data_IF_430407014387
#
_entry.id   IF_430407014387
#
_cell.length_a   1.000
_cell.length_b   1.000
_cell.length_c   1.000
_cell.angle_alpha   90.00
_cell.angle_beta   90.00
_cell.angle_gamma   90.00
#
_symmetry.space_group_name_H-M   'P 1'
#
loop_
_entity.id
_entity.type
_entity.pdbx_description
1 polymer ?
#
# COMPACT_ATOMS: atom_id res chain seq x y z
N UNK A 1 9.03 32.28 18.18
CA UNK A 1 9.33 30.94 18.51
C UNK A 1 7.84 30.54 18.62
N UNK A 2 7.52 29.44 17.69
CA UNK A 2 6.35 28.32 17.57
C UNK A 2 6.84 27.37 15.85
N UNK A 3 7.53 26.43 16.25
CA UNK A 3 7.90 26.07 14.87
C UNK A 3 6.87 24.74 14.57
N UNK A 4 7.01 24.38 13.22
CA UNK A 4 6.46 23.13 12.20
C UNK A 4 5.32 22.43 13.40
N UNK A 5 4.34 22.54 11.98
CA UNK A 5 3.58 21.20 12.01
C UNK A 5 3.43 21.08 10.42
N UNK A 6 4.93 20.28 9.71
CA UNK A 6 4.99 19.58 8.78
C UNK A 6 3.87 18.99 7.94
N UNK A 7 3.45 19.63 6.82
CA UNK A 7 2.52 19.30 5.96
C UNK A 7 2.86 17.65 6.11
N UNK A 8 1.66 16.39 6.75
CA UNK A 8 1.78 15.40 6.40
C UNK A 8 1.25 14.89 4.89
N UNK A 9 2.40 15.82 4.15
CA UNK A 9 2.01 15.10 2.47
C UNK A 9 1.95 13.69 2.34
N UNK A 10 1.07 12.91 2.55
CA UNK A 10 0.73 11.48 2.24
C UNK A 10 1.99 10.77 1.31
N UNK A 11 2.75 10.49 1.89
CA UNK A 11 4.03 9.25 1.66
C UNK A 11 3.28 8.42 0.68
N UNK A 12 2.36 8.24 -0.19
CA UNK A 12 1.68 7.29 -1.04
C UNK A 12 3.17 7.55 -1.78
N UNK A 13 3.92 6.93 -3.24
CA UNK A 13 4.20 7.28 -3.90
C UNK A 13 3.70 7.09 -5.27
N UNK A 14 2.65 8.34 -5.79
CA UNK A 14 1.94 8.09 -6.88
C UNK A 14 3.61 8.10 -8.24
N UNK A 15 3.89 7.29 -8.67
CA UNK A 15 4.06 6.40 -9.66
C UNK A 15 5.72 6.73 -9.84
N UNK A 16 6.51 5.57 -10.16
CA UNK A 16 7.87 5.54 -10.65
C UNK A 16 8.74 4.93 -9.52
N UNK A 17 8.72 5.29 -8.50
CA UNK A 17 10.04 4.69 -7.37
C UNK A 17 9.30 3.47 -6.63
N UNK A 18 9.63 1.93 -7.64
CA UNK A 18 10.19 0.50 -7.22
C UNK A 18 8.89 0.29 -6.47
N UNK A 19 8.07 -0.90 -7.28
CA UNK A 19 6.93 -1.40 -6.81
C UNK A 19 7.59 -2.53 -5.67
N UNK A 20 6.70 -2.43 -4.85
CA UNK A 20 6.44 -3.40 -4.13
C UNK A 20 7.87 -4.18 -3.20
N UNK A 21 8.76 -3.07 -2.98
CA UNK A 21 10.25 -3.88 -2.71
C UNK A 21 10.03 -4.08 -1.32
N UNK A 22 10.48 -4.68 -0.66
CA UNK A 22 9.97 -5.34 0.88
C UNK A 22 10.29 -4.52 1.88
N UNK A 23 11.76 -3.50 1.58
CA UNK A 23 12.24 -2.38 2.01
C UNK A 23 11.23 -1.42 2.53
N UNK A 24 9.98 -1.09 1.18
CA UNK A 24 8.97 -0.14 1.43
C UNK A 24 8.22 -0.23 2.22
N UNK A 25 7.57 -1.58 2.02
CA UNK A 25 6.76 -2.31 2.78
C UNK A 25 6.78 -2.19 4.37
N UNK A 26 8.08 -2.44 4.74
CA UNK A 26 8.65 -2.23 6.23
C UNK A 26 8.67 -0.93 6.31
N UNK A 27 8.72 0.23 5.63
CA UNK A 27 9.58 1.40 5.96
C UNK A 27 7.66 1.83 6.61
N UNK A 28 6.78 1.80 5.25
CA UNK A 28 5.17 1.95 5.79
C UNK A 28 4.84 1.62 6.57
N UNK A 29 4.60 0.32 7.04
CA UNK A 29 4.12 -0.39 8.03
C UNK A 29 4.76 0.06 9.45
N UNK A 30 5.85 0.72 9.39
CA UNK A 30 6.96 1.18 10.73
C UNK A 30 6.00 2.68 10.98
N UNK A 31 6.03 3.28 9.51
CA UNK A 31 5.30 4.40 9.76
C UNK A 31 3.61 4.34 9.94
N UNK A 32 3.63 3.19 10.19
CA UNK A 32 1.69 2.99 10.39
C UNK A 32 1.54 2.15 11.54
N UNK A 33 2.61 2.16 12.34
CA UNK A 33 2.88 1.25 13.56
C UNK A 33 2.28 -0.19 13.16
N UNK A 34 2.35 -0.76 12.18
CA UNK A 34 2.32 -2.38 11.77
C UNK A 34 3.39 -3.14 12.41
N UNK A 35 3.25 -4.03 13.42
CA UNK A 35 3.98 -5.09 13.70
C UNK A 35 4.13 -5.70 12.30
N UNK A 36 5.22 -5.51 11.59
CA UNK A 36 5.52 -6.10 10.57
C UNK A 36 6.07 -7.69 10.83
N UNK A 37 7.04 -7.70 11.90
CA UNK A 37 7.61 -9.09 11.32
C UNK A 37 7.06 -10.38 11.90
N UNK A 38 7.20 -11.23 10.54
CA UNK A 38 6.35 -12.36 10.44
C UNK A 38 5.33 -12.58 9.27
N UNK A 39 4.81 -11.36 9.16
CA UNK A 39 4.03 -10.80 8.11
C UNK A 39 4.46 -10.81 6.73
N UNK A 40 3.64 -11.61 5.73
CA UNK A 40 4.42 -11.22 3.96
C UNK A 40 3.89 -10.20 3.44
N UNK A 41 4.47 -9.92 2.48
CA UNK A 41 4.33 -8.52 1.63
C UNK A 41 2.82 -8.55 1.22
N UNK A 42 1.86 -9.65 1.07
CA UNK A 42 0.45 -9.32 0.47
C UNK A 42 -0.07 -9.00 2.03
N UNK A 43 0.59 -9.49 3.13
CA UNK A 43 -0.66 -8.96 4.64
C UNK A 43 -0.10 -7.67 4.78
N UNK A 44 1.13 -7.19 4.57
CA UNK A 44 1.12 -6.35 4.73
C UNK A 44 0.63 -5.16 4.09
N UNK A 45 0.35 -5.01 2.71
CA UNK A 45 -0.36 -3.94 2.22
C UNK A 45 -1.22 -3.82 2.34
N UNK A 46 -2.16 -5.62 2.90
CA UNK A 46 -3.97 -5.25 3.17
C UNK A 46 -4.09 -4.39 4.58
N UNK A 47 -3.24 -4.51 5.51
CA UNK A 47 -2.88 -3.64 6.77
C UNK A 47 -2.76 -2.11 6.52
N UNK A 48 -2.25 -2.05 5.38
CA UNK A 48 -1.61 -0.31 5.25
C UNK A 48 -2.96 -0.21 4.55
N UNK A 49 -3.45 -0.63 3.48
CA UNK A 49 -4.70 -0.43 2.68
C UNK A 49 -6.03 -0.26 3.79
N UNK A 50 -6.07 -1.06 4.97
CA UNK A 50 -6.95 -0.65 5.70
C UNK A 50 -6.57 0.41 6.61
N UNK A 51 -5.18 0.79 7.12
CA UNK A 51 -5.28 2.04 7.72
C UNK A 51 -5.63 3.34 7.08
N UNK A 52 -4.94 3.17 5.88
CA UNK A 52 -5.57 4.75 4.74
C UNK A 52 -6.52 4.59 4.66
N UNK A 53 -7.92 3.79 4.75
CA UNK A 53 -9.43 3.50 4.94
C UNK A 53 -9.75 3.30 3.33
N UNK A 54 -9.08 2.29 2.71
CA UNK A 54 -9.26 1.52 1.74
C UNK A 54 -9.70 0.37 1.72
N UNK A 55 -9.72 -0.32 0.61
CA UNK A 55 -10.89 -2.05 1.04
C UNK A 55 -9.40 -2.67 0.83
N UNK A 56 -9.02 -3.74 1.46
CA UNK A 56 -7.86 -4.27 1.35
C UNK A 56 -8.29 -5.57 0.72
N UNK A 57 -7.93 -5.39 -0.87
CA UNK A 57 -8.21 -5.86 -2.10
C UNK A 57 -7.35 -6.20 -2.93
N UNK A 58 -5.72 -5.82 -2.28
CA UNK A 58 -4.20 -6.23 -2.68
C UNK A 58 -4.39 -7.83 -3.18
N UNK A 59 -3.87 -8.13 -4.08
CA UNK A 59 -3.89 -10.24 -4.18
C UNK A 59 -4.90 -10.82 -4.36
N UNK A 60 -6.08 -10.08 -4.55
CA UNK A 60 -8.01 -10.61 -4.21
C UNK A 60 -8.54 -10.80 -5.71
N UNK A 61 -8.91 -11.56 -5.65
CA UNK A 61 -10.47 -11.52 -7.36
C UNK A 61 -10.93 -10.26 -6.74
N UNK A 62 -11.26 -9.58 -5.61
CA UNK A 62 -12.21 -8.42 -5.42
C UNK A 62 -11.39 -7.10 -6.20
N UNK A 63 -9.91 -7.28 -6.51
CA UNK A 63 -9.43 -6.05 -7.33
C UNK A 63 -10.06 -5.94 -8.56
N UNK A 64 -10.58 -6.81 -9.08
CA UNK A 64 -11.19 -7.04 -10.84
C UNK A 64 -12.34 -6.07 -11.05
N UNK A 65 -12.90 -6.25 -9.64
CA UNK A 65 -14.36 -5.17 -9.52
C UNK A 65 -14.28 -4.02 -8.46
N UNK A 66 -13.06 -3.76 -7.97
CA UNK A 66 -12.60 -2.25 -7.55
C UNK A 66 -12.76 -1.04 -8.42
N UNK A 67 -14.09 -0.20 -7.79
CA UNK A 67 -14.25 0.46 -8.47
C UNK A 67 -13.49 1.77 -7.85
N UNK A 68 -12.57 1.56 -6.99
CA UNK A 68 -11.50 2.93 -6.31
C UNK A 68 -10.86 3.40 -7.37
N UNK A 69 -11.06 4.45 -7.98
CA UNK A 69 -9.95 5.23 -9.20
C UNK A 69 -9.34 5.73 -8.23
N UNK A 70 -9.42 6.58 -7.07
CA UNK A 70 -8.15 7.16 -5.92
C UNK A 70 -7.09 6.29 -5.42
N UNK A 71 -7.72 4.88 -4.89
CA UNK A 71 -6.68 3.64 -4.44
C UNK A 71 -5.33 4.18 -4.83
N UNK A 72 -4.44 4.48 -4.22
CA UNK A 72 -2.75 4.84 -4.54
C UNK A 72 -2.48 3.10 -4.98
N UNK A 73 -2.55 1.92 -4.30
CA UNK A 73 -2.79 0.58 -4.54
C UNK A 73 -2.87 0.32 -5.87
N UNK A 74 -3.80 1.10 -6.65
CA UNK A 74 -4.21 0.26 -7.94
C UNK A 74 -3.33 -0.11 -8.94
N UNK A 75 -2.58 0.77 -9.08
CA UNK A 75 -1.55 0.16 -9.93
C UNK A 75 -0.67 -1.25 -9.21
N UNK A 76 -0.02 -1.20 -8.38
CA UNK A 76 0.50 -2.40 -7.11
C UNK A 76 -0.44 -3.57 -7.61
N UNK A 77 -1.66 -3.28 -7.25
CA UNK A 77 -2.98 -4.13 -7.47
C UNK A 77 -2.89 -4.95 -9.05
N UNK A 78 -3.14 -4.04 -10.32
CA UNK A 78 -3.10 -4.53 -11.56
C UNK A 78 -1.95 -5.22 -12.06
N UNK A 79 -0.59 -4.46 -11.64
CA UNK A 79 0.73 -5.45 -11.48
C UNK A 79 0.76 -7.04 -10.90
N UNK A 80 0.09 -6.87 -9.74
CA UNK A 80 0.26 -8.14 -8.62
C UNK A 80 -0.92 -9.25 -9.95
N UNK A 81 -1.95 -8.68 -10.05
CA UNK A 81 -3.17 -9.90 -10.79
C UNK A 81 -2.44 -10.00 -12.31
N UNK A 82 -1.66 -9.40 -12.87
CA UNK A 82 -1.13 -9.55 -14.22
C UNK A 82 -0.03 -10.52 -14.22
N UNK A 83 0.67 -11.08 -13.06
CA UNK A 83 1.32 -11.84 -13.04
C UNK A 83 1.09 -13.43 -12.19
N UNK A 84 -0.33 -13.32 -12.34
CA UNK A 84 -0.92 -14.62 -11.44
C UNK A 84 -2.22 -15.15 -12.66
N UNK A 85 -1.92 -15.01 -13.95
CA UNK A 85 -2.25 -15.49 -14.81
C UNK A 85 -1.83 -17.17 -15.77
N UNK A 86 -1.27 -17.66 -15.22
CA UNK A 86 -0.62 -18.71 -15.53
C UNK A 86 -0.73 -19.82 -15.09
#
# INVERSE_FOLDING_TARGET
>A
MIQRMASIDTLHPTGTDTLLSHLRLQALARQYLIAATGLDNTTLVRRIQLIEQHVDCFATPRVRTCGEVSCPWRQDCLTKNASETT
#
